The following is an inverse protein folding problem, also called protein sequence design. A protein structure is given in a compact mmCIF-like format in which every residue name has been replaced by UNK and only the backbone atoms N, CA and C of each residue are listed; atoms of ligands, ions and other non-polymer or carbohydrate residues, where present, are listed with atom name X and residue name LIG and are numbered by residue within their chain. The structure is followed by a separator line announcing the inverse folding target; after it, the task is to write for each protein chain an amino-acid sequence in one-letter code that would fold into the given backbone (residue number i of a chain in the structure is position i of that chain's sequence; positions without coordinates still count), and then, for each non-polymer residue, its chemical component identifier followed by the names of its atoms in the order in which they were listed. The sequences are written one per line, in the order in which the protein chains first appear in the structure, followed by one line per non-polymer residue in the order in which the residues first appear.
data_IF_977087627874
#
_entry.id   IF_977087627874
#
_cell.length_a   1.000
_cell.length_b   1.000
_cell.length_c   1.000
_cell.angle_alpha   90.00
_cell.angle_beta   90.00
_cell.angle_gamma   90.00
#
_symmetry.space_group_name_H-M   'P 1'
#
loop_
_entity.id
_entity.type
_entity.pdbx_description
1 polymer ?
#
# COMPACT_ATOMS: atom_id res chain seq x y z
N UNK A 1 17.37 0.30 -22.91
CA UNK A 1 17.43 1.42 -21.85
C UNK A 1 15.81 1.86 -21.87
N UNK A 2 14.86 1.27 -20.96
CA UNK A 2 14.04 1.53 -20.40
C UNK A 2 13.66 3.61 -20.15
N UNK A 3 13.12 3.76 -20.62
CA UNK A 3 12.85 5.24 -20.22
C UNK A 3 12.58 5.09 -18.55
N UNK A 4 12.95 5.58 -17.87
CA UNK A 4 12.52 6.24 -16.56
C UNK A 4 11.34 6.99 -17.11
N UNK A 5 9.88 6.47 -16.89
CA UNK A 5 8.65 7.16 -16.72
C UNK A 5 8.35 8.06 -15.59
N UNK A 6 8.90 9.22 -16.17
CA UNK A 6 8.48 10.33 -14.95
C UNK A 6 7.55 9.87 -13.95
N UNK A 7 8.22 9.35 -13.09
CA UNK A 7 6.96 9.43 -11.78
C UNK A 7 6.40 10.24 -11.02
N UNK A 8 5.74 11.04 -11.61
CA UNK A 8 4.71 11.89 -11.33
C UNK A 8 4.12 11.37 -10.09
N UNK A 9 4.08 12.63 -9.17
CA UNK A 9 3.28 12.42 -7.75
C UNK A 9 1.96 13.38 -8.65
N UNK A 10 1.14 12.01 -8.08
CA UNK A 10 -0.64 12.71 -8.32
C UNK A 10 -1.34 12.96 -7.38
N UNK A 11 -0.56 13.53 -6.32
CA UNK A 11 -1.45 13.92 -5.23
C UNK A 11 -2.12 15.20 -5.07
N UNK A 12 -3.57 15.27 -4.96
CA UNK A 12 -3.98 16.33 -5.17
C UNK A 12 -3.97 17.81 -4.75
N UNK A 13 -3.44 18.99 -4.22
CA UNK A 13 -3.37 20.07 -3.82
C UNK A 13 -4.77 20.47 -3.42
N UNK A 14 -5.15 21.01 -2.47
CA UNK A 14 -6.20 21.39 -1.75
C UNK A 14 -5.41 23.01 -1.65
N UNK A 15 -4.24 23.58 -0.86
CA UNK A 15 -3.79 25.14 -0.81
C UNK A 15 -2.72 25.03 -1.20
N UNK A 16 -1.87 25.83 -1.60
CA UNK A 16 -0.51 26.83 -1.54
C UNK A 16 -0.10 27.85 -1.22
N UNK A 17 0.86 27.92 -0.03
CA UNK A 17 1.44 29.56 0.38
C UNK A 17 2.45 29.77 0.02
N UNK A 18 2.99 30.56 -0.30
CA UNK A 18 4.66 31.17 -0.38
C UNK A 18 4.82 31.66 0.98
N UNK A 19 5.81 31.10 1.84
CA UNK A 19 6.34 31.26 2.82
C UNK A 19 7.82 32.41 2.36
N UNK A 20 8.90 32.37 3.45
CA UNK A 20 9.90 33.23 3.36
C UNK A 20 10.94 32.74 2.44
N UNK A 21 11.49 33.49 1.40
CA UNK A 21 12.93 33.46 1.02
C UNK A 21 13.61 32.27 1.56
N UNK A 22 13.87 31.34 1.06
CA UNK A 22 15.63 30.03 0.90
C UNK A 22 16.39 30.82 1.17
N UNK A 23 17.23 32.13 0.90
CA UNK A 23 18.57 32.46 1.37
C UNK A 23 17.73 34.00 1.37
N UNK A 24 18.44 34.93 2.27
CA UNK A 24 18.26 36.43 2.30
C UNK A 24 19.22 37.31 0.93
N UNK A 25 18.70 37.66 -0.16
CA UNK A 25 19.33 38.64 -0.65
C UNK A 25 20.37 39.44 -0.57
N UNK A 26 21.64 39.69 -1.35
CA UNK A 26 22.35 40.77 -1.33
C UNK A 26 21.60 41.83 -2.17
N UNK A 27 21.74 43.26 -1.79
CA UNK A 27 21.64 44.12 -2.15
C UNK A 27 22.44 44.41 -4.00
N UNK A 28 21.25 44.32 -4.81
CA UNK A 28 21.47 44.63 -6.22
C UNK A 28 21.32 43.57 -7.02
N UNK A 29 21.06 42.29 -6.42
CA UNK A 29 20.68 40.95 -7.64
C UNK A 29 19.64 40.99 -7.94
N UNK A 30 19.67 40.96 -9.60
CA UNK A 30 18.18 40.55 -10.38
C UNK A 30 18.07 39.38 -10.56
N UNK A 31 18.41 38.24 -9.55
CA UNK A 31 18.19 37.18 -10.00
C UNK A 31 16.80 36.88 -9.07
N UNK A 32 15.69 35.87 -9.91
CA UNK A 32 14.31 35.42 -9.53
C UNK A 32 14.61 34.77 -7.89
N UNK A 33 14.22 35.23 -6.75
CA UNK A 33 14.38 34.64 -5.30
C UNK A 33 13.85 33.26 -5.44
N UNK A 34 14.35 31.99 -4.70
CA UNK A 34 13.74 31.29 -4.41
C UNK A 34 12.79 31.11 -3.33
N UNK A 35 11.40 30.30 -3.00
CA UNK A 35 10.68 31.04 -1.60
C UNK A 35 10.75 29.22 -1.52
N UNK A 36 10.58 29.23 -0.01
CA UNK A 36 9.69 27.59 0.56
C UNK A 36 8.49 28.22 -0.14
N UNK A 37 7.58 26.66 0.42
CA UNK A 37 5.85 26.71 -0.29
C UNK A 37 5.61 26.08 0.53
N UNK A 38 4.70 25.80 1.06
CA UNK A 38 3.62 25.11 2.42
C UNK A 38 2.19 24.67 1.08
N UNK A 39 2.48 23.58 1.18
CA UNK A 39 1.00 22.44 0.58
C UNK A 39 0.13 22.00 1.60
N UNK A 40 -1.22 22.05 1.50
CA UNK A 40 -1.73 21.08 2.23
C UNK A 40 -2.46 20.39 1.12
N UNK A 41 -2.49 19.18 1.02
CA UNK A 41 -2.64 17.80 0.27
C UNK A 41 -4.15 17.62 0.42
N UNK A 42 -4.41 16.74 -0.61
CA UNK A 42 -6.10 16.20 -0.10
C UNK A 42 -5.81 14.87 1.23
N UNK A 43 -5.35 14.34 1.74
CA UNK A 43 -4.39 13.74 3.00
C UNK A 43 -4.84 14.36 4.19
N UNK A 44 -4.67 15.77 4.15
CA UNK A 44 -4.57 16.92 4.95
C UNK A 44 -3.03 16.96 5.26
N UNK A 45 -2.13 16.52 4.38
CA UNK A 45 -0.82 16.59 4.61
C UNK A 45 -0.48 18.30 4.21
N UNK A 46 0.80 18.37 5.69
CA UNK A 46 1.85 19.83 5.32
C UNK A 46 2.68 19.34 4.48
N UNK A 47 2.96 19.66 3.64
CA UNK A 47 3.89 20.15 2.65
C UNK A 47 4.99 21.00 2.89
N UNK A 48 6.39 20.96 2.95
CA UNK A 48 7.04 22.22 2.03
C UNK A 48 7.97 21.50 0.65
N UNK A 49 8.33 22.78 -0.05
CA UNK A 49 8.40 22.79 -1.27
C UNK A 49 9.31 23.63 -1.63
N UNK A 50 10.01 23.97 -2.59
CA UNK A 50 10.64 24.86 -3.14
C UNK A 50 10.34 25.66 -4.21
N UNK A 51 9.93 27.00 -5.01
CA UNK A 51 10.28 27.43 -6.26
C UNK A 51 10.42 29.07 -6.65
N UNK A 52 10.65 29.22 -7.34
CA UNK A 52 10.12 31.08 -8.00
C UNK A 52 9.14 31.15 -7.70
N UNK A 53 8.29 30.66 -8.41
CA UNK A 53 6.38 31.08 -8.36
C UNK A 53 5.48 29.58 -8.13
N UNK A 54 4.79 30.13 -7.74
CA UNK A 54 3.51 28.85 -7.29
C UNK A 54 3.72 27.56 -8.09
N UNK A 55 3.70 27.99 -9.85
CA UNK A 55 3.84 26.98 -10.99
C UNK A 55 4.98 25.92 -10.76
N UNK A 56 5.71 26.93 -10.47
CA UNK A 56 7.53 25.95 -10.38
C UNK A 56 7.30 25.30 -8.99
N UNK A 57 7.12 25.48 -7.87
CA UNK A 57 7.13 25.00 -6.59
C UNK A 57 5.91 23.83 -6.71
N UNK A 58 5.07 23.80 -7.50
CA UNK A 58 3.75 22.33 -8.00
C UNK A 58 4.65 21.48 -8.77
N UNK A 59 5.57 22.43 -9.67
CA UNK A 59 6.50 20.99 -10.88
C UNK A 59 7.54 20.49 -9.84
N UNK A 60 7.78 21.00 -8.89
CA UNK A 60 9.31 20.54 -7.94
C UNK A 60 8.45 19.57 -6.97
N UNK A 61 7.60 19.94 -6.71
CA UNK A 61 6.32 18.65 -5.45
C UNK A 61 6.10 17.43 -6.50
N UNK A 62 5.81 18.08 -7.72
CA UNK A 62 4.98 16.65 -8.41
C UNK A 62 6.12 15.66 -9.31
N UNK A 63 7.27 16.71 -9.59
CA UNK A 63 7.94 15.46 -10.25
C UNK A 63 9.36 15.51 -9.50
N UNK A 64 9.83 15.92 -8.58
CA UNK A 64 11.27 15.00 -7.60
C UNK A 64 10.74 14.47 -7.12
N UNK A 65 11.13 13.22 -7.11
CA UNK A 65 11.51 12.13 -5.97
C UNK A 65 13.14 12.40 -5.67
N UNK A 66 12.49 12.04 -3.96
CA UNK A 66 13.81 12.49 -2.99
C UNK A 66 14.51 13.80 -2.95
N UNK A 67 14.13 14.82 -2.66
CA UNK A 67 14.53 16.36 -3.03
C UNK A 67 14.37 16.45 -1.36
N UNK A 68 15.67 16.80 -0.90
CA UNK A 68 15.42 17.34 0.72
C UNK A 68 14.75 18.89 1.16
N UNK A 69 14.80 19.51 -0.44
CA UNK A 69 13.42 20.57 -0.41
C UNK A 69 11.85 19.75 0.06
N UNK A 70 11.55 18.74 -0.88
CA UNK A 70 10.51 18.06 -0.87
C UNK A 70 9.80 17.45 0.21
N UNK A 71 9.50 17.50 1.42
CA UNK A 71 9.37 16.91 2.35
C UNK A 71 7.82 17.13 3.21
N UNK A 72 7.29 16.06 4.15
CA UNK A 72 5.90 16.70 4.52
C UNK A 72 6.62 16.93 6.20
N UNK A 73 5.78 18.24 6.45
CA UNK A 73 6.36 18.60 7.58
C UNK A 73 5.06 18.55 8.72
N UNK A 74 4.20 18.18 8.52
CA UNK A 74 2.85 18.19 9.56
C UNK A 74 2.29 16.98 8.51
N UNK A 75 2.30 15.51 9.53
CA UNK A 75 1.49 14.22 8.87
C UNK A 75 0.14 14.23 8.62
N UNK A 76 -0.19 13.12 7.86
CA UNK A 76 -1.83 12.93 7.92
C UNK A 76 -2.33 12.82 9.64
N UNK A 77 -3.46 13.61 10.12
CA UNK A 77 -3.73 13.22 11.18
C UNK A 77 -4.35 11.99 11.31
N UNK A 78 -4.64 11.03 11.77
CA UNK A 78 -5.17 9.85 12.28
C UNK A 78 -6.64 9.84 12.33
N UNK A 79 -7.46 9.78 11.48
CA UNK A 79 -8.86 9.27 10.95
C UNK A 79 -9.81 7.82 10.96
N UNK A 80 -10.48 7.78 12.47
CA UNK A 80 -10.70 6.29 12.64
C UNK A 80 -11.90 5.81 11.79
N UNK A 81 -12.64 6.94 10.91
CA UNK A 81 -13.62 6.97 10.21
C UNK A 81 -12.79 6.77 8.41
N UNK A 82 -11.96 6.45 8.53
CA UNK A 82 -11.07 6.52 6.72
C UNK A 82 -11.77 4.86 6.79
N UNK A 83 -12.13 5.21 5.47
CA UNK A 83 -13.22 3.96 4.60
C UNK A 83 -12.06 3.41 3.64
N UNK A 84 -12.16 2.41 3.05
CA UNK A 84 -10.65 2.01 1.95
C UNK A 84 -11.50 2.77 0.63
N UNK A 85 -12.49 2.79 0.42
CA UNK A 85 -13.68 3.54 -0.31
C UNK A 85 -12.76 5.37 -0.33
N UNK A 86 -12.74 6.27 0.32
CA UNK A 86 -12.06 7.03 0.89
C UNK A 86 -10.54 7.19 -0.17
N UNK A 87 -9.64 6.13 0.64
CA UNK A 87 -8.94 6.24 0.17
C UNK A 87 -8.63 5.78 -2.11
N UNK A 88 -9.50 4.77 -1.83
CA UNK A 88 -9.77 4.72 -3.54
C UNK A 88 -10.11 5.90 -4.44
N UNK A 89 -10.74 6.74 -3.70
CA UNK A 89 -11.10 7.85 -4.51
C UNK A 89 -9.65 9.10 -4.19
N UNK A 90 -9.57 9.29 -3.09
CA UNK A 90 -8.19 10.02 -2.72
C UNK A 90 -7.30 10.04 -3.61
N UNK A 91 -6.53 8.57 -3.64
CA UNK A 91 -5.45 7.81 -4.68
C UNK A 91 -6.05 7.55 -5.99
N UNK A 92 -7.12 8.36 -6.87
CA UNK A 92 -7.32 8.19 -7.48
C UNK A 92 -7.52 7.16 -8.43
N UNK A 93 -7.86 5.95 -7.89
CA UNK A 93 -7.43 4.57 -8.49
C UNK A 93 -8.14 4.06 -9.14
N UNK A 94 -8.02 3.42 -10.34
CA UNK A 94 -9.26 3.53 -11.89
C UNK A 94 -9.96 2.65 -11.32
N UNK A 95 -11.28 2.28 -12.36
CA UNK A 95 -12.59 0.96 -12.10
C UNK A 95 -11.28 0.14 -12.70
N UNK A 96 -10.34 0.25 -13.37
CA UNK A 96 -9.96 -0.95 -14.24
C UNK A 96 -8.41 -1.51 -13.10
N UNK A 97 -8.56 -0.49 -12.78
CA UNK A 97 -7.04 -1.36 -11.60
C UNK A 97 -7.80 -2.02 -10.59
N UNK A 98 -8.32 -3.11 -10.98
CA UNK A 98 -8.96 -4.34 -9.62
C UNK A 98 -8.33 -5.32 -8.85
N UNK A 99 -6.81 -5.22 -9.66
CA UNK A 99 -5.75 -5.65 -8.76
C UNK A 99 -5.56 -4.65 -7.08
N UNK A 100 -5.33 -3.48 -7.67
CA UNK A 100 -4.92 -2.78 -6.51
C UNK A 100 -6.25 -2.53 -5.30
N UNK A 101 -7.57 -2.34 -6.22
CA UNK A 101 -8.36 -1.90 -5.25
C UNK A 101 -8.78 -3.13 -4.81
N UNK A 102 -8.67 -4.69 -5.02
CA UNK A 102 -8.79 -5.72 -4.28
C UNK A 102 -7.64 -6.06 -3.13
N UNK A 103 -6.38 -5.57 -3.63
CA UNK A 103 -5.17 -5.53 -2.47
C UNK A 103 -5.40 -4.70 -1.39
N UNK A 104 -5.96 -3.59 -1.86
CA UNK A 104 -6.43 -2.44 -0.57
C UNK A 104 -7.45 -2.94 0.28
N UNK A 105 -8.30 -3.64 -0.32
CA UNK A 105 -9.50 -3.70 0.64
C UNK A 105 -9.10 -4.87 1.58
N UNK A 106 -8.31 -6.00 0.84
CA UNK A 106 -7.79 -7.33 2.17
C UNK A 106 -6.69 -6.66 2.96
N UNK A 107 -5.46 -5.96 2.17
CA UNK A 107 -4.07 -5.60 3.45
C UNK A 107 -4.68 -4.93 4.15
N UNK A 108 -5.43 -3.66 3.68
CA UNK A 108 -5.66 -2.74 4.54
C UNK A 108 -7.40 -2.66 5.54
N UNK A 109 -7.10 -3.52 5.72
CA UNK A 109 -8.72 -4.36 6.06
C UNK A 109 -8.95 -3.37 7.93
N UNK A 110 -8.21 -3.37 8.51
CA UNK A 110 -8.33 -2.32 9.77
C UNK A 110 -7.87 -0.66 9.27
N UNK A 111 -8.85 -0.01 10.56
CA UNK A 111 -8.52 1.54 10.53
C UNK A 111 -7.15 1.97 10.67
N UNK A 112 -6.06 1.27 11.21
CA UNK A 112 -5.30 0.92 11.73
C UNK A 112 -4.69 0.79 10.70
N UNK A 113 -4.46 -0.07 9.79
CA UNK A 113 -3.62 -0.78 8.48
C UNK A 113 -3.70 0.68 7.53
N UNK A 114 -5.28 0.96 7.23
CA UNK A 114 -5.39 2.46 6.51
C UNK A 114 -4.40 3.91 7.05
N UNK A 115 -4.52 4.11 8.05
CA UNK A 115 -3.93 5.02 8.88
C UNK A 115 -2.38 4.93 8.36
N UNK A 116 -1.89 3.69 8.90
CA UNK A 116 -0.44 3.57 8.63
C UNK A 116 -0.35 3.64 6.95
N UNK A 117 -0.86 3.28 5.98
CA UNK A 117 -0.87 3.33 4.67
C UNK A 117 -0.64 4.90 4.41
N UNK A 118 -1.81 5.19 4.83
CA UNK A 118 -1.65 6.95 4.81
C UNK A 118 -0.36 7.49 5.25
N UNK A 119 0.66 7.07 6.48
CA UNK A 119 1.40 7.86 7.14
C UNK A 119 2.72 7.33 6.38
N UNK A 120 2.50 6.10 5.29
CA UNK A 120 3.91 5.65 4.80
C UNK A 120 3.77 6.26 3.01
N UNK A 121 2.78 6.26 2.27
CA UNK A 121 2.62 6.71 1.07
C UNK A 121 3.10 8.37 0.75
N UNK A 122 4.54 8.52 0.26
CA UNK A 122 4.87 9.75 -0.01
C UNK A 122 4.32 10.23 -1.06
N UNK A 123 4.42 9.29 -1.93
CA UNK A 123 4.05 9.66 -2.84
C UNK A 123 2.85 8.46 -3.99
N UNK A 124 2.01 9.70 -4.69
CA UNK A 124 0.63 8.95 -5.09
C UNK A 124 0.99 8.63 -6.58
N UNK A 125 1.24 7.41 -6.80
CA UNK A 125 1.22 6.91 -7.80
C UNK A 125 1.23 5.50 -8.43
N UNK A 126 0.40 4.95 -9.43
CA UNK A 126 -0.15 3.35 -9.37
C UNK A 126 1.28 2.68 -8.81
N UNK A 127 2.38 2.45 -9.58
CA UNK A 127 3.65 2.14 -8.93
C UNK A 127 4.02 2.20 -7.77
N UNK A 128 4.31 2.93 -6.92
CA UNK A 128 4.35 3.23 -5.59
C UNK A 128 3.71 2.68 -4.36
N UNK A 129 2.31 3.04 -4.88
CA UNK A 129 1.17 2.71 -4.09
C UNK A 129 1.25 1.22 -4.18
N UNK A 130 1.22 0.38 -4.98
CA UNK A 130 1.69 -1.11 -4.99
C UNK A 130 2.69 -1.76 -4.61
N UNK A 131 3.71 -1.26 -4.73
CA UNK A 131 4.61 -1.42 -4.00
C UNK A 131 4.54 -1.39 -2.45
N UNK A 132 4.18 -0.09 -2.35
CA UNK A 132 3.80 -0.12 -0.39
C UNK A 132 2.73 -0.81 0.01
N UNK A 133 2.24 -1.36 -0.70
CA UNK A 133 0.85 -2.54 -0.41
C UNK A 133 1.32 -3.64 0.07
N UNK A 134 2.55 -4.48 -0.86
CA UNK A 134 3.35 -5.50 -1.25
C UNK A 134 4.40 -5.73 -0.08
N UNK A 135 4.97 -4.24 0.05
CA UNK A 135 5.86 -4.46 1.34
C UNK A 135 5.08 -4.80 2.89
N UNK A 136 3.92 -3.80 2.83
CA UNK A 136 2.80 -4.09 4.18
C UNK A 136 2.21 -5.25 4.15
N UNK A 137 2.16 -5.99 3.35
CA UNK A 137 1.94 -7.38 3.34
C UNK A 137 2.62 -8.64 3.51
N UNK A 138 3.85 -8.29 3.14
CA UNK A 138 4.89 -8.97 3.69
C UNK A 138 5.13 -8.51 5.22
N UNK A 139 5.24 -7.56 5.47
CA UNK A 139 4.91 -7.22 6.96
C UNK A 139 4.23 -7.87 8.25
N UNK A 140 3.14 -7.77 7.28
CA UNK A 140 1.80 -8.35 8.34
C UNK A 140 1.93 -9.85 8.06
N UNK A 141 1.88 -10.57 7.18
CA UNK A 141 2.14 -11.71 7.23
C UNK A 141 3.55 -12.25 8.48
N UNK A 142 4.56 -11.36 8.09
CA UNK A 142 5.25 -11.62 9.05
C UNK A 142 5.64 -11.42 10.46
N UNK A 143 5.32 -10.21 10.69
CA UNK A 143 5.28 -9.54 11.63
C UNK A 143 3.54 -9.63 12.86
N UNK A 144 2.28 -8.83 12.37
CA UNK A 144 1.23 -9.30 12.16
C UNK A 144 0.41 -10.32 11.92
N UNK A 145 1.08 -11.04 12.09
CA UNK A 145 -0.27 -12.33 11.60
C UNK A 145 -1.45 -12.60 12.23
N UNK A 146 -2.75 -13.15 11.70
CA UNK A 146 -3.84 -13.79 12.66
C UNK A 146 -3.40 -14.62 13.25
N UNK A 147 -3.58 -14.97 14.71
CA UNK A 147 -3.43 -16.22 15.28
C UNK A 147 -3.66 -17.22 14.57
N UNK A 148 -2.75 -18.68 15.45
CA UNK A 148 -3.51 -19.77 14.56
C UNK A 148 -5.11 -20.01 15.28
N UNK A 149 -5.43 -20.00 16.23
CA UNK A 149 -6.33 -19.58 17.12
C UNK A 149 -7.69 -18.98 16.46
N UNK A 150 -7.59 -17.48 16.10
CA UNK A 150 -8.65 -16.61 15.73
C UNK A 150 -8.59 -17.21 14.03
N UNK A 151 -7.71 -17.40 13.42
CA UNK A 151 -7.58 -18.21 11.96
C UNK A 151 -8.76 -19.24 12.25
N UNK A 152 -8.54 -20.26 12.81
CA UNK A 152 -9.18 -21.85 12.90
C UNK A 152 -10.81 -21.46 13.26
N UNK A 153 -11.10 -20.72 14.09
CA UNK A 153 -12.25 -20.33 14.20
C UNK A 153 -13.09 -19.34 13.29
N UNK A 154 -12.16 -18.71 12.64
CA UNK A 154 -12.36 -18.31 11.88
C UNK A 154 -12.95 -19.00 9.88
N UNK A 155 -12.14 -19.99 10.15
CA UNK A 155 -11.87 -20.75 9.25
C UNK A 155 -13.30 -21.93 8.84
N UNK A 156 -13.61 -22.13 10.73
CA UNK A 156 -14.56 -22.80 10.88
C UNK A 156 -16.12 -22.17 10.16
N UNK A 157 -16.59 -20.81 10.25
CA UNK A 157 -17.45 -19.88 10.18
C UNK A 157 -17.69 -20.04 8.68
N UNK A 158 -16.70 -19.69 8.26
CA UNK A 158 -16.53 -18.94 7.09
C UNK A 158 -15.39 -19.42 6.15
N UNK A 159 -14.52 -20.22 5.75
CA UNK A 159 -13.29 -20.96 4.79
C UNK A 159 -12.84 -19.81 4.52
N UNK A 160 -13.82 -19.52 3.38
CA UNK A 160 -13.51 -18.38 2.06
C UNK A 160 -12.84 -16.95 2.80
N UNK A 161 -13.23 -16.26 3.73
CA UNK A 161 -12.92 -14.86 4.54
C UNK A 161 -11.92 -15.34 5.14
N UNK A 162 -12.25 -16.55 6.30
CA UNK A 162 -10.13 -17.20 6.63
C UNK A 162 -9.28 -16.83 5.83
N UNK A 163 -9.57 -17.73 5.25
CA UNK A 163 -8.21 -18.29 3.96
C UNK A 163 -7.78 -16.49 2.80
N UNK A 164 -8.82 -15.66 2.48
CA UNK A 164 -8.67 -14.37 2.55
C UNK A 164 -7.62 -13.46 3.28
N UNK A 165 -8.27 -13.48 4.39
CA UNK A 165 -7.42 -12.95 5.70
C UNK A 165 -6.09 -13.21 5.87
N UNK A 166 -6.30 -14.25 5.98
CA UNK A 166 -4.88 -15.46 6.51
C UNK A 166 -3.65 -15.74 5.82
N UNK A 167 -3.90 -15.11 4.21
CA UNK A 167 -2.73 -14.96 3.36
C UNK A 167 -2.99 -13.67 3.08
N UNK A 168 -3.90 -12.90 3.32
CA UNK A 168 -3.93 -11.60 2.89
C UNK A 168 -3.90 -11.43 1.00
N UNK A 169 -4.88 -12.10 0.88
CA UNK A 169 -5.15 -12.40 -0.46
C UNK A 169 -6.87 -12.69 -1.29
N UNK A 170 -6.75 -12.51 -2.43
CA UNK A 170 -8.12 -12.78 -2.63
C UNK A 170 -8.65 -13.89 -2.98
N UNK A 171 -9.48 -14.71 -2.04
CA UNK A 171 -9.90 -16.05 -2.00
C UNK A 171 -11.19 -15.79 -2.23
N UNK A 172 -11.78 -16.59 -3.74
CA UNK A 172 -12.78 -17.11 -3.94
C UNK A 172 -13.58 -18.14 -3.86
N UNK A 173 -14.66 -18.69 -4.05
CA UNK A 173 -15.32 -19.85 -4.27
C UNK A 173 -14.37 -20.91 -4.80
N UNK A 174 -13.93 -20.90 -5.56
CA UNK A 174 -13.40 -21.68 -6.62
C UNK A 174 -12.48 -22.18 -5.99
N UNK A 175 -11.32 -20.93 -5.89
CA UNK A 175 -9.98 -21.20 -5.03
C UNK A 175 -10.03 -22.29 -3.59
N UNK A 176 -11.19 -21.18 -3.45
CA UNK A 176 -11.30 -22.42 -1.95
C UNK A 176 -11.89 -23.90 -2.31
N UNK A 177 -12.40 -24.03 -3.52
CA UNK A 177 -12.35 -25.67 -3.82
C UNK A 177 -11.27 -26.33 -4.40
N UNK A 178 -10.42 -25.66 -4.50
CA UNK A 178 -8.91 -26.36 -5.40
C UNK A 178 -8.48 -26.47 -3.82
N UNK A 179 -8.24 -25.59 -2.91
CA UNK A 179 -7.87 -26.05 -1.44
C UNK A 179 -8.44 -27.62 -0.76
N UNK A 180 -9.32 -27.14 -0.97
CA UNK A 180 -10.32 -28.43 -0.56
C UNK A 180 -9.81 -29.58 -1.32
N UNK A 181 -10.00 -29.70 -2.88
CA UNK A 181 -10.04 -30.83 -3.30
C UNK A 181 -8.32 -31.42 -3.16
N UNK A 182 -7.35 -30.28 -3.16
CA UNK A 182 -5.97 -30.51 -2.86
C UNK A 182 -5.95 -31.14 -1.37
N UNK A 183 -6.80 -31.92 -0.49
CA UNK A 183 -7.02 -32.32 1.04
C UNK A 183 -6.26 -30.58 1.74
N UNK A 184 -6.50 -29.84 1.28
CA UNK A 184 -6.53 -28.56 2.28
C UNK A 184 -7.32 -28.27 3.36
N UNK A 185 -6.48 -28.44 4.46
CA UNK A 185 -7.04 -27.98 5.88
C UNK A 185 -6.57 -26.65 6.33
N UNK A 186 -7.42 -26.11 7.56
CA UNK A 186 -7.04 -25.25 8.46
C UNK A 186 -5.59 -25.37 9.21
N UNK A 187 -5.38 -26.40 9.25
CA UNK A 187 -4.11 -26.91 10.20
C UNK A 187 -3.02 -27.29 8.62
N UNK A 188 -3.09 -27.89 7.70
CA UNK A 188 -1.87 -27.43 6.65
C UNK A 188 -1.95 -25.87 6.27
N UNK A 189 -3.17 -24.97 6.42
CA UNK A 189 -2.30 -23.76 6.17
C UNK A 189 -1.78 -23.21 6.87
N UNK A 190 -1.58 -23.46 8.26
CA UNK A 190 -0.96 -22.77 9.37
C UNK A 190 0.70 -23.57 9.50
N UNK A 191 0.26 -24.98 8.97
CA UNK A 191 1.61 -25.53 8.96
C UNK A 191 2.54 -24.76 8.04
N UNK A 192 1.69 -24.88 6.84
CA UNK A 192 3.01 -24.03 5.82
C UNK A 192 2.96 -22.60 5.91
N UNK A 193 2.23 -21.99 6.50
CA UNK A 193 2.56 -20.71 7.01
C UNK A 193 3.85 -20.72 8.17
N UNK A 194 3.75 -21.18 9.18
CA UNK A 194 5.09 -21.74 10.02
C UNK A 194 6.04 -21.86 9.38
N UNK A 195 6.62 -22.55 8.08
CA UNK A 195 7.65 -22.85 7.75
C UNK A 195 7.75 -21.56 6.38
N UNK A 196 6.56 -21.15 5.89
CA UNK A 196 7.00 -19.62 5.16
C UNK A 196 5.82 -18.80 5.04
N UNK A 197 5.77 -17.65 6.04
CA UNK A 197 5.09 -16.52 6.19
C UNK A 197 4.60 -16.01 4.73
N UNK A 198 5.05 -16.00 4.02
CA UNK A 198 4.66 -15.47 2.82
C UNK A 198 4.02 -16.44 1.53
N UNK A 199 4.40 -17.75 1.47
CA UNK A 199 3.56 -18.96 1.08
C UNK A 199 2.26 -18.25 0.86
N UNK A 200 1.91 -17.96 -1.13
CA UNK A 200 0.67 -17.60 -1.15
C UNK A 200 -0.34 -19.23 -1.25
N UNK A 201 -1.63 -18.64 -1.59
CA UNK A 201 -2.30 -19.57 -1.48
C UNK A 201 -2.53 -20.82 -2.54
N UNK A 202 -2.46 -20.29 -3.91
CA UNK A 202 -1.67 -21.32 -4.78
C UNK A 202 -0.55 -22.07 -4.39
N UNK A 203 0.38 -21.23 -3.84
CA UNK A 203 1.71 -22.16 -3.71
C UNK A 203 1.27 -23.14 -2.09
N UNK A 204 0.39 -23.05 -1.62
CA UNK A 204 -0.70 -23.46 -0.55
C UNK A 204 -0.88 -25.60 -1.30
N UNK A 205 -1.75 -24.71 -2.36
CA UNK A 205 -2.49 -26.01 -2.81
C UNK A 205 -1.50 -26.80 -3.80
N UNK A 206 -0.51 -26.25 -4.55
CA UNK A 206 0.69 -26.88 -5.86
C UNK A 206 1.31 -27.89 -4.20
N UNK A 207 1.20 -27.56 -3.15
CA UNK A 207 2.22 -28.46 -1.83
C UNK A 207 1.39 -29.52 -1.75
N UNK A 208 0.28 -28.88 -1.30
CA UNK A 208 -0.86 -30.16 -0.70
C UNK A 208 -1.28 -30.98 -1.90
N UNK A 209 -1.55 -30.80 -3.10
CA UNK A 209 -1.49 -31.28 -4.64
C UNK A 209 0.19 -32.53 -4.47
N UNK A 210 1.12 -32.11 -4.33
CA UNK A 210 2.44 -32.87 -4.16
C UNK A 210 2.61 -34.20 -3.45
N UNK A 211 1.80 -33.53 -1.89
CA UNK A 211 2.01 -34.38 -0.83
C UNK A 211 1.02 -35.52 -0.82
N UNK A 212 -0.17 -34.92 -1.48
CA UNK A 212 -1.05 -36.30 -2.17
C UNK A 212 -0.71 -37.67 -2.82
N UNK A 213 0.03 -36.68 -4.11
CA UNK A 213 0.62 -37.58 -5.08
C UNK A 213 1.73 -38.59 -4.51
N UNK A 214 2.77 -38.11 -3.88
CA UNK A 214 3.53 -38.60 -3.13
C UNK A 214 2.68 -39.83 -1.96
N UNK A 215 1.99 -39.78 -2.11
CA UNK A 215 1.20 -41.26 -1.04
C UNK A 215 0.75 -42.07 -2.23
N UNK A 216 0.07 -41.40 -3.18
CA UNK A 216 -0.54 -42.71 -3.93
C UNK A 216 0.50 -43.00 -4.81
N UNK A 217 1.97 -42.61 -5.43
CA UNK A 217 2.77 -43.22 -5.76
C UNK A 217 4.13 -44.63 -5.40
N UNK A 218 3.90 -44.78 -4.08
CA UNK A 218 4.06 -45.57 -3.28
C UNK A 218 3.52 -46.87 -3.32
N UNK A 219 2.43 -46.94 -3.98
CA UNK A 219 2.51 -48.81 -4.18
C UNK A 219 2.66 -49.49 -5.39
#
# INVERSE_FOLDING_TARGET
MSTLGNKVNKQHILDIARMEPVWPQEEGNDEKEIHYYHITDALNRKWQTIGYNVSDAIEVFEKEKNNVWTRIIEPAPFNPKLTTNDLIQMFHISSEDEHIRNAMQIILNSVERRNEFIARSIYINEQDIFNLLCNMKSEYLRHHRLTDEEFTELYAANPVEALSVYFLESVDIHLYWEWAGAGGTCEKAIQYKQGAPEITLIQAIERAEDEVDCHISGY
#
